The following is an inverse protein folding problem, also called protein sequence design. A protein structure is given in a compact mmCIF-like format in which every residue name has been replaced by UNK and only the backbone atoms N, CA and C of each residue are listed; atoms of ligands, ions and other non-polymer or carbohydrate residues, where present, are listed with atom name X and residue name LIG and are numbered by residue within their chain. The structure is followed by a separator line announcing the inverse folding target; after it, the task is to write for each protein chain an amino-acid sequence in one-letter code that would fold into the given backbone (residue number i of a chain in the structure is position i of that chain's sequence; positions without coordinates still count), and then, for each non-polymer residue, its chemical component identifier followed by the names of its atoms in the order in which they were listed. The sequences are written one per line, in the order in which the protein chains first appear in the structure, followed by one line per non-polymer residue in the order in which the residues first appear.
data_IF_195988113900
#
_entry.id   IF_195988113900
#
_cell.length_a   1.000
_cell.length_b   1.000
_cell.length_c   1.000
_cell.angle_alpha   90.00
_cell.angle_beta   90.00
_cell.angle_gamma   90.00
#
_symmetry.space_group_name_H-M   'P 1'
#
loop_
_entity.id
_entity.type
_entity.pdbx_description
1 polymer ?
#
# COMPACT_ATOMS: atom_id res chain seq x y z
N UNK A 1 -43.65 11.44 -7.00
CA UNK A 1 -42.69 11.82 -6.11
C UNK A 1 -41.19 11.22 -5.56
N UNK A 2 -41.44 9.53 -5.36
CA UNK A 2 -40.41 8.95 -5.40
C UNK A 2 -39.68 8.72 -6.67
N UNK A 3 -40.17 8.87 -7.81
CA UNK A 3 -39.51 7.95 -9.23
C UNK A 3 -38.38 9.93 -9.29
N UNK A 4 -39.10 10.86 -9.08
CA UNK A 4 -37.62 11.97 -8.99
C UNK A 4 -36.70 11.83 -7.95
N UNK A 5 -36.66 11.21 -6.80
CA UNK A 5 -36.07 11.26 -5.77
C UNK A 5 -35.25 9.77 -6.23
N UNK A 6 -35.25 8.79 -6.85
CA UNK A 6 -34.63 8.00 -7.38
C UNK A 6 -33.92 8.23 -8.45
N UNK A 7 -34.59 9.23 -9.23
CA UNK A 7 -33.54 9.86 -10.67
C UNK A 7 -32.40 10.28 -10.19
N UNK A 8 -32.96 11.31 -9.15
CA UNK A 8 -31.78 11.95 -8.89
C UNK A 8 -31.14 11.44 -7.77
N UNK A 9 -31.17 10.98 -7.05
CA UNK A 9 -30.48 9.59 -6.23
C UNK A 9 -29.46 9.16 -7.22
N UNK A 10 -29.51 8.64 -8.54
CA UNK A 10 -28.81 8.05 -9.41
C UNK A 10 -27.64 8.64 -9.70
N UNK A 11 -27.34 9.73 -10.10
CA UNK A 11 -25.90 10.24 -10.63
C UNK A 11 -25.62 10.70 -9.14
N UNK A 12 -26.18 11.20 -7.72
CA UNK A 12 -25.50 11.54 -6.65
C UNK A 12 -24.56 10.56 -6.35
N UNK A 13 -24.94 8.44 -6.45
CA UNK A 13 -24.69 7.67 -5.32
C UNK A 13 -23.10 7.47 -6.59
N UNK A 14 -23.44 7.68 -8.07
CA UNK A 14 -22.36 7.38 -9.01
C UNK A 14 -21.11 8.35 -8.74
N UNK A 15 -21.52 9.49 -8.10
CA UNK A 15 -20.33 10.50 -7.87
C UNK A 15 -19.74 10.15 -6.54
N UNK A 16 -20.41 10.01 -5.47
CA UNK A 16 -20.29 9.42 -4.54
C UNK A 16 -19.28 8.18 -4.61
N UNK A 17 -19.58 7.05 -5.20
CA UNK A 17 -18.76 5.82 -5.92
C UNK A 17 -17.77 6.50 -6.43
N UNK A 18 -17.09 7.40 -6.71
CA UNK A 18 -16.15 7.76 -7.67
C UNK A 18 -14.97 8.71 -6.84
N UNK A 19 -15.79 8.84 -5.85
CA UNK A 19 -15.37 10.06 -4.46
C UNK A 19 -14.67 8.29 -3.69
N UNK A 20 -15.61 7.69 -3.41
CA UNK A 20 -14.83 6.49 -2.21
C UNK A 20 -13.81 5.79 -3.41
N UNK A 21 -13.79 5.53 -4.39
CA UNK A 21 -12.99 4.79 -5.01
C UNK A 21 -11.78 5.22 -5.54
N UNK A 22 -11.63 6.90 -5.77
CA UNK A 22 -10.57 7.64 -5.25
C UNK A 22 -10.02 7.57 -3.88
N UNK A 23 -10.60 7.87 -3.11
CA UNK A 23 -10.18 7.69 -1.67
C UNK A 23 -9.17 6.22 -1.37
N UNK A 24 -10.45 4.84 -1.78
CA UNK A 24 -9.67 3.68 -1.98
C UNK A 24 -8.41 3.46 -2.42
N UNK A 25 -8.18 4.32 -3.75
CA UNK A 25 -6.99 4.10 -4.56
C UNK A 25 -5.44 5.37 -3.43
N UNK A 26 -5.80 6.14 -3.37
CA UNK A 26 -5.08 6.82 -2.32
C UNK A 26 -4.38 5.76 -1.04
N UNK A 27 -5.73 5.52 -0.63
CA UNK A 27 -5.67 4.41 0.81
C UNK A 27 -4.25 3.13 0.63
N UNK A 28 -4.57 2.44 -0.69
CA UNK A 28 -4.16 1.93 -1.57
C UNK A 28 -2.72 2.55 -1.67
N UNK A 29 -2.31 3.59 -2.66
CA UNK A 29 -0.72 3.97 -2.72
C UNK A 29 -0.55 4.58 -1.50
N UNK A 30 -0.58 4.75 -0.57
CA UNK A 30 -0.29 5.26 0.95
C UNK A 30 -0.36 4.20 1.85
N UNK A 31 -0.92 2.90 1.47
CA UNK A 31 -0.60 1.81 2.16
C UNK A 31 0.74 1.29 1.53
N UNK A 32 0.90 1.06 0.36
CA UNK A 32 2.23 0.48 -0.29
C UNK A 32 3.18 1.60 -0.22
N UNK A 33 3.21 2.52 0.37
CA UNK A 33 4.10 3.46 0.16
C UNK A 33 4.65 3.26 1.66
N UNK A 34 3.68 3.23 2.89
CA UNK A 34 3.84 3.21 4.19
C UNK A 34 4.54 1.52 4.43
N UNK A 35 3.76 0.80 4.31
CA UNK A 35 4.06 -0.38 4.55
C UNK A 35 5.01 -1.33 3.80
N UNK A 36 4.76 -0.93 2.44
CA UNK A 36 6.09 -1.47 1.79
C UNK A 36 7.62 -1.01 1.89
N UNK A 37 7.19 0.16 2.14
CA UNK A 37 9.02 1.26 2.92
C UNK A 37 9.15 0.44 4.43
N UNK A 38 7.67 0.63 5.30
CA UNK A 38 8.19 -0.18 6.88
C UNK A 38 8.64 -1.74 7.45
N UNK A 39 7.54 -2.36 5.85
CA UNK A 39 8.57 -3.53 5.96
C UNK A 39 9.62 -4.13 5.55
N UNK A 40 10.18 -3.35 3.76
CA UNK A 40 11.64 -3.18 3.10
C UNK A 40 12.46 -2.74 4.00
N UNK A 41 12.32 -1.61 4.65
CA UNK A 41 13.14 -1.30 5.73
C UNK A 41 13.54 -1.94 6.97
N UNK A 42 12.93 -2.64 7.41
CA UNK A 42 12.81 -3.81 7.99
C UNK A 42 13.88 -4.59 7.70
N UNK A 43 13.57 -5.13 6.96
CA UNK A 43 14.46 -6.41 6.45
C UNK A 43 15.45 -6.12 5.38
N UNK A 44 15.81 -5.02 5.38
CA UNK A 44 17.07 -4.53 4.64
C UNK A 44 17.97 -4.13 5.80
N UNK A 45 17.55 -4.21 7.02
CA UNK A 45 18.29 -3.52 8.24
C UNK A 45 18.62 -4.77 8.82
N UNK A 46 17.93 -5.36 9.20
CA UNK A 46 18.04 -7.57 9.50
C UNK A 46 19.33 -8.17 8.64
N UNK A 47 19.05 -7.61 7.26
CA UNK A 47 19.88 -8.43 6.61
C UNK A 47 21.19 -7.71 6.23
N UNK A 48 21.29 -6.57 6.47
CA UNK A 48 22.52 -5.16 6.26
C UNK A 48 23.19 -5.35 7.74
N UNK A 49 22.74 -5.73 8.75
CA UNK A 49 23.37 -5.78 10.12
C UNK A 49 22.84 -4.23 10.57
N UNK A 50 22.23 -3.74 10.38
CA UNK A 50 21.77 -2.14 10.97
C UNK A 50 23.00 -1.25 9.96
N UNK A 51 23.37 -1.66 8.69
CA UNK A 51 23.94 -0.66 8.10
C UNK A 51 23.36 -0.26 7.02
N UNK A 52 22.36 -0.43 6.21
CA UNK A 52 21.58 -0.22 5.07
C UNK A 52 19.79 -0.14 5.92
N UNK A 53 18.81 0.73 5.93
CA UNK A 53 18.96 2.18 5.41
C UNK A 53 19.50 3.08 6.19
N UNK A 54 20.56 4.10 5.45
CA UNK A 54 20.67 4.97 7.04
C UNK A 54 19.71 6.38 7.18
N UNK A 55 18.77 6.33 6.33
CA UNK A 55 17.11 7.16 6.65
C UNK A 55 17.05 6.25 7.42
N UNK A 56 15.86 7.21 8.55
CA UNK A 56 14.90 6.55 9.46
C UNK A 56 13.84 6.40 9.06
N UNK A 57 13.02 5.01 9.46
CA UNK A 57 11.49 4.60 8.96
C UNK A 57 10.45 5.73 9.03
N UNK A 58 10.50 6.49 9.51
CA UNK A 58 10.07 7.67 9.21
C UNK A 58 10.29 8.58 8.35
N UNK A 59 11.59 8.77 8.12
CA UNK A 59 12.04 10.23 6.80
C UNK A 59 11.97 9.33 4.94
N UNK A 60 10.81 8.91 5.26
CA UNK A 60 10.40 8.18 3.40
C UNK A 60 10.50 9.36 2.55
N UNK A 61 9.56 10.55 3.09
CA UNK A 61 9.65 11.58 2.34
C UNK A 61 11.10 12.59 2.00
N UNK A 62 11.97 11.84 2.99
CA UNK A 62 13.29 12.66 2.42
C UNK A 62 14.10 11.75 2.03
N UNK A 63 13.76 10.49 1.99
CA UNK A 63 14.53 9.77 0.95
C UNK A 63 14.60 9.73 -0.47
N UNK A 64 15.69 9.40 -0.98
CA UNK A 64 15.51 9.59 -2.90
C UNK A 64 14.48 8.39 -3.46
N UNK A 65 13.48 9.02 -3.52
CA UNK A 65 12.41 8.37 -4.76
C UNK A 65 12.66 7.12 -5.09
N UNK A 66 14.20 7.28 -5.62
CA UNK A 66 14.45 5.62 -6.51
C UNK A 66 14.48 4.69 -5.25
N UNK A 67 14.94 4.80 -4.14
CA UNK A 67 15.63 4.00 -3.01
C UNK A 67 14.19 3.78 -2.48
N UNK A 68 13.08 5.01 -2.40
CA UNK A 68 11.87 4.37 -1.71
C UNK A 68 11.35 3.78 -2.41
N UNK A 69 11.62 3.47 -4.31
CA UNK A 69 10.37 2.59 -4.83
C UNK A 69 11.24 1.30 -4.61
N UNK A 70 12.24 0.72 -4.90
CA UNK A 70 13.07 -0.19 -4.39
C UNK A 70 13.03 -1.09 -3.36
N UNK A 71 12.81 -0.29 -1.96
CA UNK A 71 12.40 -0.80 -0.77
C UNK A 71 11.18 -1.00 -0.28
N UNK A 72 10.31 0.35 -0.96
CA UNK A 72 8.67 -0.68 -1.00
C UNK A 72 8.80 -1.53 -2.06
N UNK A 73 9.02 -2.02 -3.16
CA UNK A 73 9.28 -3.05 -4.00
C UNK A 73 9.64 -4.58 -3.49
N UNK A 74 11.06 -4.41 -2.52
CA UNK A 74 11.03 -5.45 -2.06
C UNK A 74 10.23 -5.39 -1.03
N UNK A 75 9.71 -4.54 -0.12
CA UNK A 75 8.79 -4.71 1.01
C UNK A 75 7.41 -5.86 0.19
N UNK A 76 6.54 -5.18 -0.35
CA UNK A 76 5.62 -6.08 -1.44
C UNK A 76 6.19 -7.51 -1.52
N UNK A 77 7.17 -7.53 -2.26
CA UNK A 77 7.59 -8.68 -2.82
C UNK A 77 7.57 -9.78 -1.59
N UNK A 78 8.27 -9.22 -0.31
CA UNK A 78 8.15 -10.06 0.64
C UNK A 78 7.12 -10.43 1.25
N UNK A 79 6.05 -9.41 1.01
CA UNK A 79 4.49 -9.88 1.81
C UNK A 79 4.09 -10.82 0.92
N UNK A 80 4.47 -10.44 -0.68
CA UNK A 80 3.76 -11.58 -1.96
C UNK A 80 4.64 -12.78 -1.34
N UNK A 81 5.43 -13.07 -0.94
CA UNK A 81 6.36 -14.15 -0.92
C UNK A 81 6.04 -15.33 0.31
N UNK A 82 5.98 -14.32 1.46
CA UNK A 82 5.19 -14.69 2.36
C UNK A 82 3.64 -15.44 2.27
N UNK A 83 2.87 -14.28 1.77
CA UNK A 83 1.71 -15.05 1.34
C UNK A 83 1.22 -16.35 0.26
N UNK A 84 2.13 -16.15 -0.65
CA UNK A 84 2.29 -17.43 -1.27
C UNK A 84 2.84 -18.91 -0.47
N UNK A 85 4.14 -18.66 0.13
CA UNK A 85 4.13 -19.62 1.02
C UNK A 85 3.07 -20.38 2.34
N UNK A 86 2.55 -19.20 2.88
CA UNK A 86 1.69 -19.44 3.32
C UNK A 86 0.15 -20.13 3.09
N UNK A 87 -0.25 -19.69 1.88
CA UNK A 87 -1.30 -20.44 1.19
C UNK A 87 -0.66 -21.52 0.81
N UNK A 88 0.68 -21.76 0.39
CA UNK A 88 1.15 -23.33 0.28
C UNK A 88 0.84 -24.12 1.20
N UNK A 89 1.49 -23.94 2.20
CA UNK A 89 1.96 -25.03 3.82
C UNK A 89 -0.43 -25.01 3.96
N UNK A 90 -0.75 -23.80 4.10
CA UNK A 90 -2.69 -23.86 4.38
C UNK A 90 -3.40 -24.87 3.69
N UNK A 91 -3.34 -24.92 2.42
CA UNK A 91 -3.61 -25.47 1.31
C UNK A 91 -3.23 -27.09 0.81
N UNK A 92 -2.12 -27.32 1.37
CA UNK A 92 -1.32 -28.21 0.94
C UNK A 92 -1.93 -29.92 2.45
#
# INVERSE_FOLDING_TARGET
MEEVVTEAARPLLRLFFYIFRGILWLAWDLSVQTIGWSVGWCFLRIITVGNFPKHKISEQKNAPLRLSLLVEFLGMAIIGFITMVFYRLAFQ
#
